data_IF_105131163974
#
_entry.id   IF_105131163974
#
_cell.length_a   1.000
_cell.length_b   1.000
_cell.length_c   1.000
_cell.angle_alpha   90.00
_cell.angle_beta   90.00
_cell.angle_gamma   90.00
#
_symmetry.space_group_name_H-M   'P 1'
#
loop_
_entity.id
_entity.type
_entity.pdbx_description
1 polymer ?
#
# COMPACT_ATOMS: atom_id res chain seq x y z
N UNK A 1 20.34 3.64 5.51
CA UNK A 1 20.07 5.17 4.33
C UNK A 1 20.00 4.35 3.01
N UNK A 2 18.98 4.07 2.61
CA UNK A 2 18.75 3.67 0.98
C UNK A 2 17.87 4.64 0.27
N UNK A 3 18.10 4.30 -0.92
CA UNK A 3 17.04 4.94 -1.39
C UNK A 3 16.34 4.04 -2.58
N UNK A 4 15.10 5.08 -2.79
CA UNK A 4 13.68 4.60 -3.52
C UNK A 4 13.64 5.54 -4.73
N UNK A 5 14.20 5.27 -5.87
CA UNK A 5 13.43 5.87 -7.35
C UNK A 5 12.52 5.57 -7.56
N UNK A 6 11.58 6.72 -7.83
CA UNK A 6 10.21 6.21 -8.19
C UNK A 6 9.99 7.07 -9.03
N UNK A 7 9.74 6.65 -10.05
CA UNK A 7 9.25 6.81 -11.47
C UNK A 7 7.69 6.61 -12.02
N UNK A 8 6.94 7.49 -12.60
CA UNK A 8 5.94 7.53 -13.27
C UNK A 8 5.13 8.44 -14.30
N UNK A 9 4.30 7.52 -14.95
CA UNK A 9 4.16 7.91 -16.09
C UNK A 9 2.72 7.87 -16.34
N UNK A 10 1.59 8.75 -16.62
CA UNK A 10 0.40 8.91 -16.78
C UNK A 10 0.18 8.91 -17.66
N UNK A 11 -0.44 8.53 -19.13
CA UNK A 11 -0.83 8.90 -20.29
C UNK A 11 -2.40 9.04 -20.52
N UNK A 12 -2.96 9.89 -21.42
CA UNK A 12 -4.10 9.90 -21.47
C UNK A 12 -4.11 9.50 -22.86
N UNK A 13 -5.35 8.79 -23.50
CA UNK A 13 -5.05 7.88 -25.09
C UNK A 13 -5.48 9.08 -26.06
N UNK A 14 -4.51 9.41 -26.70
CA UNK A 14 -4.70 10.82 -27.74
C UNK A 14 -4.52 11.95 -27.00
N UNK A 15 -4.20 12.26 -25.68
CA UNK A 15 -4.28 13.25 -24.95
C UNK A 15 -2.86 13.73 -24.22
N UNK A 16 -2.38 14.28 -23.45
CA UNK A 16 -1.47 15.08 -22.43
C UNK A 16 -0.56 13.54 -21.66
N UNK A 17 0.87 13.79 -21.56
CA UNK A 17 1.34 13.11 -20.99
C UNK A 17 1.99 13.60 -19.82
N UNK A 18 1.81 13.38 -18.49
CA UNK A 18 2.72 13.65 -17.24
C UNK A 18 3.27 12.62 -16.51
N UNK A 19 4.30 13.26 -16.18
CA UNK A 19 5.13 12.14 -15.88
C UNK A 19 6.42 13.09 -14.88
N UNK A 20 6.47 12.13 -14.14
CA UNK A 20 7.20 12.33 -12.54
C UNK A 20 8.84 11.38 -12.23
N UNK A 21 9.69 12.12 -12.07
CA UNK A 21 10.95 10.63 -11.47
C UNK A 21 11.60 11.29 -10.50
N UNK A 22 11.81 10.95 -8.80
CA UNK A 22 12.51 11.73 -8.23
C UNK A 22 13.13 10.46 -7.49
N UNK A 23 14.57 11.01 -6.65
CA UNK A 23 14.66 9.73 -5.71
C UNK A 23 14.64 10.30 -4.20
N UNK A 24 13.84 8.90 -3.71
CA UNK A 24 12.95 9.20 -2.15
C UNK A 24 14.07 8.48 -1.12
N UNK A 25 15.18 9.34 -0.28
CA UNK A 25 16.22 8.83 0.75
C UNK A 25 15.19 8.59 1.50
N UNK A 26 15.21 7.21 2.47
CA UNK A 26 14.95 6.44 3.12
C UNK A 26 16.00 5.85 3.97
N UNK A 27 15.57 5.78 5.67
CA UNK A 27 16.38 4.94 6.43
C UNK A 27 16.46 3.89 6.23
N UNK A 28 15.26 3.09 5.84
CA UNK A 28 15.21 1.70 5.76
C UNK A 28 13.52 1.39 4.72
N UNK A 29 13.78 0.54 4.09
CA UNK A 29 12.91 -0.30 3.21
C UNK A 29 12.22 -1.43 3.35
N UNK A 30 11.17 -2.00 3.31
CA UNK A 30 10.96 -3.30 3.58
C UNK A 30 10.13 -3.60 2.18
N UNK A 31 10.01 -4.57 1.78
CA UNK A 31 9.23 -5.15 0.70
C UNK A 31 8.40 -6.94 1.18
N UNK A 32 7.12 -6.38 1.01
CA UNK A 32 5.98 -7.76 2.05
C UNK A 32 5.61 -8.54 0.63
N UNK A 33 5.34 -9.48 0.64
CA UNK A 33 4.76 -10.53 -0.42
C UNK A 33 3.67 -11.15 0.32
N UNK A 34 2.58 -11.18 0.10
CA UNK A 34 1.72 -11.77 0.93
C UNK A 34 0.33 -12.25 0.14
N UNK A 35 -0.22 -13.57 0.49
CA UNK A 35 -1.30 -14.05 0.06
C UNK A 35 -2.60 -13.45 0.55
N UNK A 36 -3.74 -13.08 0.48
CA UNK A 36 -4.78 -13.01 0.71
C UNK A 36 -5.38 -13.77 0.62
N UNK A 37 -5.68 -14.67 1.31
CA UNK A 37 -7.21 -15.94 0.90
C UNK A 37 -8.28 -15.43 1.12
N UNK A 38 -9.63 -15.65 -0.10
CA UNK A 38 -11.01 -15.36 -0.21
C UNK A 38 -12.00 -15.72 1.02
N UNK A 39 -11.14 -15.69 2.72
CA UNK A 39 -12.45 -16.46 3.70
C UNK A 39 -13.14 -15.44 4.76
N UNK A 40 -13.02 -14.33 3.66
CA UNK A 40 -13.85 -12.92 4.46
C UNK A 40 -12.98 -12.38 5.88
N UNK A 41 -12.50 -13.23 6.32
CA UNK A 41 -11.21 -12.33 7.48
C UNK A 41 -10.52 -11.74 7.28
N UNK A 42 -10.01 -10.95 8.17
CA UNK A 42 -8.90 -9.87 8.10
C UNK A 42 -7.57 -10.56 8.60
N UNK A 43 -6.54 -10.37 7.89
CA UNK A 43 -5.27 -10.62 7.82
C UNK A 43 -4.23 -9.64 8.31
N UNK A 44 -3.81 -9.04 9.55
CA UNK A 44 -2.80 -8.30 9.77
C UNK A 44 -1.33 -8.40 9.23
N UNK A 45 -1.08 -6.86 9.11
CA UNK A 45 0.01 -6.99 8.49
C UNK A 45 1.04 -5.98 9.06
N UNK A 46 2.17 -6.36 9.83
CA UNK A 46 3.07 -5.29 10.45
C UNK A 46 3.99 -4.67 9.21
N UNK A 47 4.07 -3.40 9.11
CA UNK A 47 4.22 -2.53 8.17
C UNK A 47 5.70 -1.86 8.68
N UNK A 48 5.40 -1.63 10.43
CA UNK A 48 6.48 -0.54 10.97
C UNK A 48 6.79 -1.14 12.36
N UNK A 49 7.74 -1.60 12.62
CA UNK A 49 7.98 -2.45 13.92
C UNK A 49 8.59 -1.68 15.33
N UNK A 50 8.64 -0.54 14.60
CA UNK A 50 9.09 0.42 16.03
C UNK A 50 8.50 1.93 16.16
N UNK A 51 8.05 2.28 17.11
CA UNK A 51 7.20 3.84 17.57
C UNK A 51 8.03 5.03 16.45
N UNK A 52 9.07 4.68 16.42
CA UNK A 52 10.27 5.87 15.82
C UNK A 52 10.34 5.89 14.34
N UNK A 53 10.02 5.09 13.59
CA UNK A 53 10.47 5.71 12.55
C UNK A 53 8.47 5.79 11.39
N UNK A 54 8.52 6.64 11.00
CA UNK A 54 7.16 7.27 9.65
C UNK A 54 7.40 6.83 8.63
N UNK A 55 6.51 6.05 8.57
CA UNK A 55 6.37 5.52 6.91
C UNK A 55 6.32 7.08 5.83
N UNK A 56 7.03 7.24 5.28
CA UNK A 56 7.63 8.34 4.28
C UNK A 56 6.73 7.15 3.16
N UNK A 57 6.55 6.03 2.45
CA UNK A 57 6.60 5.81 1.35
C UNK A 57 5.56 4.59 0.89
N UNK A 58 4.57 4.56 0.27
CA UNK A 58 3.53 3.19 0.50
C UNK A 58 3.30 3.04 -0.75
N UNK A 59 3.57 1.70 -1.17
CA UNK A 59 2.87 1.04 -2.67
C UNK A 59 2.22 -0.15 -2.26
N UNK A 60 0.66 -0.29 -2.51
CA UNK A 60 0.44 -1.48 -2.38
C UNK A 60 -0.54 -2.11 -3.80
N UNK A 61 0.37 -3.28 -3.87
CA UNK A 61 0.06 -3.75 -5.51
C UNK A 61 -0.82 -5.22 -5.30
N UNK A 62 -1.52 -5.46 -5.84
CA UNK A 62 -2.30 -6.82 -5.65
C UNK A 62 -2.41 -7.60 -7.56
N UNK A 63 -2.75 -9.04 -7.63
CA UNK A 63 -2.68 -9.99 -8.43
C UNK A 63 -4.36 -9.39 -8.70
N UNK A 64 -4.76 -9.41 -7.94
CA UNK A 64 -6.54 -9.27 -7.62
C UNK A 64 -7.17 -8.02 -7.50
N UNK A 65 -8.15 -7.13 -8.06
CA UNK A 65 -8.76 -5.49 -7.76
C UNK A 65 -9.80 -5.74 -7.60
N UNK A 66 -10.55 -5.43 -6.68
CA UNK A 66 -11.49 -5.31 -6.17
C UNK A 66 -12.91 -4.57 -7.48
N UNK A 67 -13.63 -4.91 -8.02
CA UNK A 67 -14.07 -4.16 -9.21
C UNK A 67 -15.32 -3.87 -8.53
N UNK A 68 -16.08 -4.75 -7.39
CA UNK A 68 -17.13 -4.45 -6.73
C UNK A 68 -16.68 -3.93 -5.19
N UNK A 69 -17.56 -2.69 -4.43
CA UNK A 69 -17.57 -2.13 -3.38
C UNK A 69 -17.08 -3.56 -2.25
N UNK A 70 -16.30 -3.01 -1.51
CA UNK A 70 -16.06 -4.00 -0.36
C UNK A 70 -15.41 -5.56 -0.41
N UNK A 71 -14.84 -6.01 -1.80
CA UNK A 71 -14.63 -7.26 -2.22
C UNK A 71 -13.05 -7.38 -1.21
N UNK A 72 -12.08 -6.33 -1.99
CA UNK A 72 -10.99 -6.50 -1.59
C UNK A 72 -10.33 -5.16 -1.09
N UNK A 73 -10.41 -5.27 0.33
CA UNK A 73 -9.83 -3.82 1.18
C UNK A 73 -9.04 -4.06 2.07
N UNK A 74 -8.48 -2.66 2.31
CA UNK A 74 -7.35 -2.57 3.67
C UNK A 74 -7.73 -1.23 4.31
N UNK A 75 -7.48 -2.03 5.91
CA UNK A 75 -7.68 -0.74 6.77
C UNK A 75 -6.29 -0.61 7.04
N UNK A 76 -6.05 0.49 7.49
CA UNK A 76 -4.75 0.99 8.36
C UNK A 76 -5.70 1.21 10.12
N UNK A 77 -4.22 -0.07 10.92
CA UNK A 77 -5.03 0.01 12.30
C UNK A 77 -6.26 -0.29 12.62
N UNK A 78 -7.27 0.90 13.16
CA UNK A 78 -8.49 0.91 13.51
C UNK A 78 -9.37 1.43 12.75
N UNK A 79 -9.08 2.57 11.80
CA UNK A 79 -9.58 3.10 10.45
C UNK A 79 -10.27 2.68 9.39
N UNK A 80 -11.51 3.33 8.86
CA UNK A 80 -11.93 2.73 7.97
C UNK A 80 -11.23 1.97 6.56
N UNK A 81 -12.13 1.26 6.28
CA UNK A 81 -11.76 0.38 5.53
C UNK A 81 -11.80 1.22 3.51
N UNK A 82 -10.18 1.01 2.94
CA UNK A 82 -10.22 1.57 1.64
C UNK A 82 -10.20 0.16 0.79
N UNK A 83 -10.86 0.53 -0.05
CA UNK A 83 -11.03 -0.72 -1.87
C UNK A 83 -9.97 -0.69 -2.12
N UNK A 84 -9.38 -1.49 -2.28
CA UNK A 84 -8.30 -1.58 -3.48
C UNK A 84 -8.85 -1.90 -4.64
N UNK A 85 -9.08 -0.82 -5.49
CA UNK A 85 -9.69 -1.51 -6.62
C UNK A 85 -8.75 -1.17 -7.86
N UNK A 86 -7.09 -0.42 -7.45
CA UNK A 86 -6.37 0.15 -8.32
C UNK A 86 -4.45 -0.36 -7.35
N UNK A 87 -3.92 -0.17 -8.34
CA UNK A 87 -2.48 -0.08 -7.09
C UNK A 87 -2.96 1.19 -6.70
N UNK A 88 -2.51 1.80 -5.40
CA UNK A 88 -2.24 2.73 -4.77
C UNK A 88 -1.15 3.02 -4.16
N UNK A 89 -0.64 4.05 -4.31
CA UNK A 89 0.79 4.79 -4.51
C UNK A 89 0.81 6.03 -3.51
N UNK A 90 1.63 6.09 -1.94
CA UNK A 90 1.22 6.87 -1.56
C UNK A 90 2.89 7.66 -1.49
N UNK A 91 3.07 8.69 -1.89
CA UNK A 91 4.16 9.52 -2.23
C UNK A 91 4.59 10.61 -1.64
N UNK A 92 5.18 10.29 -0.27
CA UNK A 92 5.84 11.57 0.62
C UNK A 92 4.72 11.61 1.91
N UNK A 93 5.52 12.15 3.27
CA UNK A 93 4.80 12.08 4.40
C UNK A 93 3.10 12.66 4.32
N UNK A 94 3.49 13.69 3.27
CA UNK A 94 1.22 14.23 3.37
C UNK A 94 0.59 13.42 2.33
N UNK A 95 1.15 12.33 1.82
CA UNK A 95 0.55 11.51 0.97
C UNK A 95 0.37 10.64 2.13
N UNK A 96 1.11 9.88 2.81
CA UNK A 96 0.73 8.94 3.77
C UNK A 96 -0.14 9.44 5.17
N UNK A 97 -0.37 10.81 5.55
CA UNK A 97 -1.12 11.28 6.34
C UNK A 97 -2.43 10.79 6.03
N UNK A 98 -3.19 11.33 5.22
CA UNK A 98 -4.61 10.74 4.03
C UNK A 98 -5.13 9.64 5.01
N UNK A 99 -4.28 8.63 5.16
CA UNK A 99 -4.78 7.53 5.72
C UNK A 99 -5.05 7.43 7.27
N UNK A 100 -4.63 9.16 8.11
CA UNK A 100 -5.23 9.65 9.21
C UNK A 100 -4.07 9.01 10.57
N UNK A 101 -3.79 7.70 10.21
CA UNK A 101 -2.51 6.98 11.12
C UNK A 101 -1.54 6.66 10.51
N UNK A 102 0.00 6.74 11.16
CA UNK A 102 1.14 6.22 11.06
C UNK A 102 1.15 4.95 10.50
N UNK A 103 0.76 4.23 9.28
CA UNK A 103 0.26 2.74 9.67
C UNK A 103 1.62 1.97 10.00
N UNK A 104 0.79 1.50 11.31
CA UNK A 104 1.71 0.08 12.00
C UNK A 104 1.19 -0.85 11.46
N UNK A 105 -0.27 -1.44 11.49
CA UNK A 105 -0.46 -2.80 11.28
C UNK A 105 -1.72 -2.16 9.44
N UNK A 106 -1.21 -2.48 8.47
CA UNK A 106 -2.20 -2.67 7.59
C UNK A 106 -3.24 -3.87 7.56
N UNK A 107 -4.55 -4.41 7.90
CA UNK A 107 -5.65 -5.33 7.95
C UNK A 107 -5.95 -5.37 6.15
N UNK A 108 -5.62 -6.40 5.90
CA UNK A 108 -6.38 -6.75 4.49
C UNK A 108 -7.67 -7.76 4.77
N UNK A 109 -8.16 -7.60 4.02
CA UNK A 109 -9.95 -8.68 3.96
C UNK A 109 -10.30 -8.35 2.79
N UNK A 110 -10.59 -10.42 2.14
CA UNK A 110 -10.70 -10.48 0.97
C UNK A 110 -11.99 -11.14 1.09
N UNK A 111 -13.41 -10.44 0.87
CA UNK A 111 -14.60 -10.89 0.82
C UNK A 111 -15.17 -11.42 -0.41
N UNK A 112 -14.27 -12.07 -1.45
CA UNK A 112 -14.79 -12.74 -2.87
C UNK A 112 -14.90 -14.12 -1.96
N UNK A 113 -15.64 -14.35 -3.09
CA UNK A 113 -16.14 -16.27 -2.75
C UNK A 113 -15.08 -17.01 -2.73
N UNK A 114 -14.86 -18.05 -1.58
CA UNK A 114 -13.81 -18.88 -1.74
C UNK A 114 -13.22 -20.12 -2.79
N UNK A 115 -12.52 -19.02 -3.59
CA UNK A 115 -11.73 -20.14 -5.00
C UNK A 115 -10.57 -19.54 -5.19
N UNK A 116 -9.88 -20.42 -5.45
CA UNK A 116 -8.09 -20.45 -5.91
C UNK A 116 -8.00 -18.89 -6.55
N UNK A 117 -8.53 -19.16 -7.35
CA UNK A 117 -8.75 -17.82 -8.68
C UNK A 117 -9.27 -15.82 -7.83
N UNK A 118 -9.44 -16.37 -6.99
CA UNK A 118 -10.06 -15.01 -5.69
C UNK A 118 -8.90 -15.07 -4.91
N UNK A 119 -7.71 -15.54 -4.92
CA UNK A 119 -6.76 -15.56 -3.86
C UNK A 119 -5.83 -14.32 -4.29
N UNK A 120 -5.50 -13.21 -3.64
CA UNK A 120 -4.84 -11.67 -3.96
C UNK A 120 -3.49 -12.02 -3.35
N UNK A 121 -2.61 -11.79 -4.17
CA UNK A 121 -1.16 -11.96 -4.32
C UNK A 121 -0.65 -10.49 -3.95
N UNK A 122 -0.24 -9.90 -3.29
CA UNK A 122 -0.11 -8.81 -2.75
C UNK A 122 1.38 -8.48 -2.72
N UNK A 123 1.77 -7.21 -3.09
CA UNK A 123 3.07 -6.80 -2.95
C UNK A 123 3.06 -5.16 -2.44
N UNK A 124 3.65 -5.59 -1.17
CA UNK A 124 3.49 -3.70 -0.37
C UNK A 124 5.12 -3.19 -0.24
N UNK A 125 5.20 -2.10 -0.51
CA UNK A 125 6.53 -2.06 -0.46
C UNK A 125 6.77 -0.55 0.56
N UNK A 126 7.24 -0.60 1.92
CA UNK A 126 7.47 0.59 2.26
C UNK A 126 8.46 1.40 2.19
N UNK A 127 8.86 2.67 2.69
CA UNK A 127 9.75 3.07 2.81
C UNK A 127 9.59 4.41 4.23
N UNK A 128 10.59 4.13 5.07
CA UNK A 128 10.24 4.54 6.15
C UNK A 128 11.54 5.83 6.38
N UNK A 129 11.37 6.95 7.16
CA UNK A 129 12.22 7.99 7.27
C UNK A 129 12.10 7.82 8.79
N UNK A 130 13.21 8.03 9.68
CA UNK A 130 13.76 7.80 10.97
C UNK A 130 14.29 8.83 11.19
N UNK A 131 14.20 10.11 10.94
CA UNK A 131 14.38 11.16 11.25
C UNK A 131 13.97 11.31 12.73
N UNK A 132 14.79 11.24 13.85
CA UNK A 132 14.66 11.48 15.19
C UNK A 132 13.70 12.97 15.50
N UNK A 133 12.84 12.94 15.68
CA UNK A 133 12.71 14.18 16.74
C UNK A 133 13.77 14.92 17.50
#
# INVERSE_FOLDING_TARGET
MASIDVSFKVQVKGGPLISSSQELVVEAYDKIDVAIEPTGQEKSIEVQPSEGSQVSFLLIKSSLYSTEAGKLTYGIDDAEQIVLDQPHLFLGPGAVSVLGNAPKIIKFKNAYPNEEKNRAELEILVGRDATPE
#
